data_IF_109292624283
#
_entry.id   IF_109292624283
#
_cell.length_a   1.000
_cell.length_b   1.000
_cell.length_c   1.000
_cell.angle_alpha   90.00
_cell.angle_beta   90.00
_cell.angle_gamma   90.00
#
_symmetry.space_group_name_H-M   'P 1'
#
loop_
_entity.id
_entity.type
_entity.pdbx_description
1 polymer ?
#
# COMPACT_ATOMS: atom_id res chain seq x y z
N UNK A 1 -3.44 -27.82 -8.21
CA UNK A 1 -2.61 -26.30 -8.17
C UNK A 1 -2.27 -25.61 -9.49
N UNK A 2 -1.64 -26.18 -10.17
CA UNK A 2 -1.94 -25.83 -11.47
C UNK A 2 -2.99 -25.22 -12.42
N UNK A 3 -3.99 -25.71 -12.25
CA UNK A 3 -5.68 -24.87 -12.83
C UNK A 3 -5.74 -23.74 -12.17
N UNK A 4 -5.86 -23.56 -10.77
CA UNK A 4 -6.18 -22.75 -10.07
C UNK A 4 -5.13 -21.36 -10.50
N UNK A 5 -4.21 -21.70 -10.70
CA UNK A 5 -2.96 -20.59 -11.43
C UNK A 5 -2.96 -20.20 -12.79
N UNK A 6 -3.80 -20.92 -13.90
CA UNK A 6 -3.90 -21.07 -15.12
C UNK A 6 -5.84 -20.42 -15.24
N UNK A 7 -6.16 -19.95 -14.45
CA UNK A 7 -7.70 -19.84 -15.06
C UNK A 7 -8.28 -18.38 -14.00
N UNK A 8 -8.96 -17.61 -14.42
CA UNK A 8 -9.75 -16.37 -13.33
C UNK A 8 -9.79 -16.78 -12.40
N UNK A 9 -9.93 -15.94 -11.10
CA UNK A 9 -10.72 -16.34 -9.95
C UNK A 9 -12.41 -16.39 -10.06
N UNK A 10 -12.76 -17.97 -9.89
CA UNK A 10 -13.84 -18.13 -10.17
C UNK A 10 -15.26 -16.78 -9.64
N UNK A 11 -15.85 -16.48 -10.65
CA UNK A 11 -17.25 -15.68 -10.66
C UNK A 11 -17.77 -16.17 -9.62
N UNK A 12 -18.62 -15.30 -8.85
CA UNK A 12 -19.47 -15.49 -7.62
C UNK A 12 -18.74 -16.16 -6.14
N UNK A 13 -17.52 -16.16 -6.58
CA UNK A 13 -16.90 -16.27 -5.38
C UNK A 13 -16.37 -15.19 -5.00
N UNK A 14 -15.79 -14.86 -3.54
CA UNK A 14 -15.20 -13.65 -3.12
C UNK A 14 -13.91 -13.99 -3.09
N UNK A 15 -13.00 -12.99 -3.43
CA UNK A 15 -11.53 -12.79 -3.94
C UNK A 15 -11.14 -13.42 -2.75
N UNK A 16 -9.67 -14.50 -2.95
CA UNK A 16 -8.96 -14.79 -1.32
C UNK A 16 -8.85 -14.05 -0.40
N UNK A 17 -7.90 -13.02 -0.57
CA UNK A 17 -7.42 -11.85 -0.39
C UNK A 17 -8.53 -11.54 0.91
N UNK A 18 -9.90 -11.35 -0.06
CA UNK A 18 -11.19 -10.52 1.23
C UNK A 18 -12.04 -11.05 1.84
N UNK A 19 -11.66 -12.69 1.93
CA UNK A 19 -12.47 -13.98 2.74
C UNK A 19 -12.56 -13.78 3.58
N UNK A 20 -11.90 -12.76 4.86
CA UNK A 20 -11.43 -12.82 6.24
C UNK A 20 -12.60 -11.67 6.60
N UNK A 21 -13.09 -10.61 6.11
CA UNK A 21 -14.05 -9.50 6.42
C UNK A 21 -15.05 -9.04 5.25
N UNK A 22 -14.44 -9.78 3.93
CA UNK A 22 -14.94 -9.08 3.27
C UNK A 22 -14.16 -7.51 1.71
N UNK A 23 -13.42 -7.06 2.88
CA UNK A 23 -12.17 -6.54 2.13
C UNK A 23 -10.70 -6.26 2.71
N UNK A 24 -9.49 -5.92 2.64
CA UNK A 24 -8.61 -4.90 3.37
C UNK A 24 -8.00 -4.19 2.38
N UNK A 25 -7.58 -3.09 2.97
CA UNK A 25 -6.65 -1.87 2.42
C UNK A 25 -4.90 -2.27 2.90
N UNK A 26 -4.29 -2.71 1.64
CA UNK A 26 -2.62 -3.03 1.43
C UNK A 26 -2.24 -1.98 1.45
N UNK A 27 -1.16 -2.36 2.74
CA UNK A 27 0.00 -0.81 3.07
C UNK A 27 0.98 -1.83 2.12
N UNK A 28 1.64 -1.65 1.14
CA UNK A 28 3.34 -2.35 0.79
C UNK A 28 4.16 -1.50 0.80
N UNK A 29 5.41 -2.11 0.35
CA UNK A 29 6.58 -1.23 -0.11
C UNK A 29 7.95 -2.42 0.09
N UNK A 30 8.66 -1.55 -0.48
CA UNK A 30 10.28 -2.13 -0.85
C UNK A 30 10.96 -1.74 0.63
N UNK A 31 11.50 -2.82 1.38
CA UNK A 31 12.17 -2.47 2.61
C UNK A 31 13.97 -3.34 2.05
N UNK A 32 14.68 -3.23 3.37
CA UNK A 32 15.97 -4.27 2.99
C UNK A 32 14.97 -5.39 4.58
N UNK A 33 15.50 -6.78 4.43
CA UNK A 33 15.00 -7.98 5.02
C UNK A 33 15.16 -7.91 6.87
N UNK A 34 16.16 -7.05 7.14
CA UNK A 34 16.79 -6.57 8.46
C UNK A 34 15.96 -5.77 9.15
N UNK A 35 14.93 -4.71 8.14
CA UNK A 35 14.09 -3.81 8.70
C UNK A 35 13.14 -4.39 9.05
N UNK A 36 12.30 -5.87 8.20
CA UNK A 36 10.95 -6.99 8.79
C UNK A 36 10.50 -6.12 10.04
N UNK A 37 11.79 -6.73 11.07
CA UNK A 37 10.78 -6.86 12.35
C UNK A 37 10.36 -5.61 12.73
N UNK A 38 11.28 -4.58 12.20
CA UNK A 38 11.13 -3.24 13.24
C UNK A 38 9.79 -2.59 12.40
N UNK A 39 9.35 -2.85 10.96
CA UNK A 39 7.97 -2.49 10.55
C UNK A 39 7.07 -3.34 10.80
N UNK A 40 6.79 -4.54 10.97
CA UNK A 40 6.29 -5.25 12.01
C UNK A 40 5.38 -4.88 13.24
N UNK A 41 6.38 -4.18 14.58
CA UNK A 41 6.76 -3.60 15.57
C UNK A 41 5.74 -2.39 15.11
N UNK A 42 6.10 -1.44 14.24
CA UNK A 42 5.35 -0.17 13.60
C UNK A 42 3.87 -0.36 13.70
N UNK A 43 3.82 -1.44 12.58
CA UNK A 43 2.32 -1.77 12.07
C UNK A 43 1.53 -2.38 13.66
N UNK A 44 2.00 -3.35 14.54
CA UNK A 44 1.72 -3.20 15.73
C UNK A 44 1.25 -2.18 16.54
N UNK A 45 1.85 -1.42 16.52
CA UNK A 45 1.60 0.04 17.45
C UNK A 45 0.43 1.02 17.25
N UNK A 46 0.90 0.87 15.69
CA UNK A 46 -0.25 1.74 15.14
C UNK A 46 -1.42 1.04 15.25
N UNK A 47 -1.81 -0.27 15.00
CA UNK A 47 -2.69 -0.88 15.04
C UNK A 47 -3.58 -0.79 16.52
N UNK A 48 -2.56 -1.18 17.74
CA UNK A 48 -3.27 -0.98 18.85
C UNK A 48 -3.58 0.09 18.71
N UNK A 49 -3.05 1.17 18.83
CA UNK A 49 -3.54 3.01 18.96
C UNK A 49 -5.16 2.97 18.73
N UNK A 50 -5.40 2.39 17.44
CA UNK A 50 -6.63 2.30 17.01
C UNK A 50 -7.60 1.10 17.19
N UNK A 51 -7.58 0.72 18.33
CA UNK A 51 -8.03 -0.92 18.69
C UNK A 51 -8.27 -1.52 17.47
N UNK A 52 -7.44 -2.01 16.65
CA UNK A 52 -7.43 -2.62 15.96
C UNK A 52 -6.93 -3.77 16.04
N UNK A 53 -7.39 -5.54 15.48
CA UNK A 53 -7.25 -6.44 15.91
C UNK A 53 -6.10 -6.89 15.62
N UNK A 54 -5.11 -7.65 16.44
CA UNK A 54 -3.48 -8.01 16.01
C UNK A 54 -3.38 -8.94 15.11
N UNK A 55 -4.44 -9.87 15.08
CA UNK A 55 -4.99 -11.23 14.75
C UNK A 55 -5.39 -10.61 13.11
N UNK A 56 -5.70 -9.56 13.07
CA UNK A 56 -6.87 -9.48 11.44
C UNK A 56 -5.55 -8.52 11.02
N UNK A 57 -4.07 -8.41 11.03
CA UNK A 57 -3.20 -7.89 10.35
C UNK A 57 -2.46 -8.95 9.28
N UNK A 58 -2.74 -9.00 8.76
CA UNK A 58 -2.37 -9.34 7.19
C UNK A 58 -1.03 -9.59 6.96
N UNK A 59 0.16 -10.27 7.15
CA UNK A 59 1.39 -9.72 7.16
C UNK A 59 1.92 -10.81 6.02
N UNK A 60 2.88 -10.34 4.53
CA UNK A 60 3.30 -10.86 3.35
C UNK A 60 4.73 -10.13 3.10
N UNK A 61 5.78 -11.13 3.29
CA UNK A 61 7.06 -11.21 3.10
C UNK A 61 7.60 -11.82 2.14
N UNK A 62 8.12 -11.23 1.06
CA UNK A 62 8.55 -11.79 -0.27
C UNK A 62 9.95 -10.99 -0.80
N UNK A 63 10.62 -11.97 -0.31
CA UNK A 63 12.40 -11.50 -1.29
C UNK A 63 12.09 -11.39 -2.54
N UNK A 64 12.83 -10.32 -2.80
CA UNK A 64 13.09 -10.16 -4.10
C UNK A 64 14.76 -9.98 -4.48
N UNK A 65 16.04 -9.54 -5.25
CA UNK A 65 16.88 -9.65 -5.92
C UNK A 65 17.29 -10.36 -4.48
N UNK A 66 17.88 -11.46 -4.46
CA UNK A 66 18.40 -12.56 -4.04
C UNK A 66 18.65 -12.16 -2.79
N UNK A 67 17.39 -11.60 -1.91
CA UNK A 67 17.55 -11.31 -0.79
C UNK A 67 17.88 -10.28 -0.06
N UNK A 68 18.71 -9.80 -1.28
CA UNK A 68 18.90 -8.01 -0.59
C UNK A 68 17.59 -6.89 -0.63
N UNK A 69 17.06 -6.89 -0.79
CA UNK A 69 15.90 -5.92 -0.69
C UNK A 69 14.23 -7.26 -0.70
N UNK A 70 12.89 -6.99 0.02
CA UNK A 70 12.00 -7.77 0.68
C UNK A 70 10.91 -6.87 -0.20
N UNK A 71 9.82 -7.16 -0.95
CA UNK A 71 8.44 -6.53 -0.47
C UNK A 71 7.79 -6.69 1.11
N UNK A 72 7.25 -5.97 1.22
CA UNK A 72 6.79 -6.46 2.90
C UNK A 72 5.71 -5.55 2.39
N UNK A 73 4.21 -6.45 2.59
CA UNK A 73 2.91 -6.25 2.92
C UNK A 73 2.35 -5.76 3.57
N UNK A 74 1.38 -5.59 4.20
CA UNK A 74 0.59 -5.66 5.28
C UNK A 74 -0.78 -5.28 4.70
N UNK A 75 -1.94 -6.26 5.39
CA UNK A 75 -3.25 -6.41 5.20
C UNK A 75 -4.46 -5.99 6.01
N UNK A 76 -5.11 -4.91 5.67
CA UNK A 76 -5.73 -4.35 6.67
C UNK A 76 -7.53 -4.95 6.77
N UNK A 77 -7.76 -5.60 7.23
CA UNK A 77 -8.93 -6.28 6.73
C UNK A 77 -10.30 -5.10 7.65
N UNK A 78 -11.23 -5.35 6.32
CA UNK A 78 -12.88 -4.64 7.09
C UNK A 78 -13.94 -5.14 6.21
N UNK A 79 -14.60 -4.75 7.29
CA UNK A 79 -16.53 -4.96 6.81
C UNK A 79 -16.62 -3.86 5.57
N UNK A 80 -16.95 -3.83 4.46
CA UNK A 80 -17.13 -2.98 3.25
C UNK A 80 -18.57 -2.63 3.07
N UNK A 81 -19.65 -2.88 4.50
CA UNK A 81 -20.90 -2.36 4.95
C UNK A 81 -20.77 -1.83 6.30
N UNK A 82 -19.57 -1.86 6.86
CA UNK A 82 -19.03 -1.01 8.01
C UNK A 82 -18.81 0.55 7.76
N UNK A 83 -19.29 1.40 7.81
CA UNK A 83 -18.59 2.55 7.66
C UNK A 83 -17.36 2.92 8.40
N UNK A 84 -18.00 2.91 10.05
CA UNK A 84 -16.47 3.01 11.20
C UNK A 84 -15.51 2.38 10.74
N UNK A 85 -15.61 1.12 10.54
CA UNK A 85 -14.30 -0.14 10.30
C UNK A 85 -13.60 1.01 8.53
N UNK A 86 -14.54 1.26 8.03
CA UNK A 86 -14.10 2.02 6.67
C UNK A 86 -13.42 3.36 7.14
N UNK A 87 -13.84 3.57 8.27
CA UNK A 87 -12.58 5.45 8.43
C UNK A 87 -11.72 4.80 9.25
N UNK A 88 -11.78 3.82 10.09
CA UNK A 88 -10.69 3.31 11.37
C UNK A 88 -9.91 3.18 10.08
N UNK A 89 -9.82 1.92 8.90
CA UNK A 89 -8.54 1.67 8.61
C UNK A 89 -8.49 2.81 7.80
N UNK A 90 -8.92 3.43 6.75
CA UNK A 90 -7.94 4.92 6.65
C UNK A 90 -7.38 5.39 6.99
N UNK A 91 -7.91 5.46 8.58
CA UNK A 91 -7.01 6.53 9.33
C UNK A 91 -5.80 5.45 10.08
N UNK A 92 -5.90 4.39 10.36
CA UNK A 92 -4.72 3.79 10.34
C UNK A 92 -3.79 3.16 9.17
N UNK A 93 -4.02 3.31 8.09
CA UNK A 93 -3.61 3.23 6.94
C UNK A 93 -2.44 4.50 6.50
N UNK A 94 -2.84 5.15 6.67
CA UNK A 94 -2.40 6.67 6.24
C UNK A 94 -1.06 6.71 7.41
N UNK A 95 -1.56 6.69 9.14
CA UNK A 95 -0.71 6.62 9.73
C UNK A 95 0.28 5.68 10.19
N UNK A 96 -0.28 4.68 9.77
CA UNK A 96 1.18 4.03 9.24
C UNK A 96 1.72 4.23 8.18
N UNK A 97 1.62 4.55 6.81
CA UNK A 97 1.87 4.89 5.60
C UNK A 97 2.99 5.82 5.92
N UNK A 98 2.88 6.72 6.73
CA UNK A 98 3.48 8.02 6.98
C UNK A 98 4.73 7.57 8.01
N UNK A 99 4.56 6.88 9.21
CA UNK A 99 5.50 6.65 9.96
C UNK A 99 6.30 5.69 9.34
N UNK A 100 5.89 4.69 8.34
CA UNK A 100 7.15 3.79 7.91
C UNK A 100 7.62 4.39 6.45
N UNK A 101 6.83 5.60 6.12
CA UNK A 101 7.92 6.45 5.03
C UNK A 101 9.00 7.44 5.95
N UNK A 102 8.76 7.66 7.07
CA UNK A 102 9.93 8.57 8.25
C UNK A 102 11.39 7.37 8.30
N UNK A 103 10.75 6.21 8.53
CA UNK A 103 11.87 5.01 8.83
C UNK A 103 12.38 4.42 7.89
N UNK A 104 12.12 4.84 6.31
CA UNK A 104 12.67 4.23 5.13
C UNK A 104 11.88 3.38 4.36
N UNK A 105 11.26 3.12 4.16
CA UNK A 105 10.15 2.21 3.06
C UNK A 105 10.32 2.68 1.94
N UNK A 106 10.52 2.04 1.25
CA UNK A 106 10.17 2.68 0.04
C UNK A 106 8.76 2.17 -1.28
N UNK A 107 8.43 3.30 -1.31
CA UNK A 107 7.11 3.17 -1.91
C UNK A 107 7.21 2.96 -3.49
N UNK A 108 7.23 2.19 -4.12
CA UNK A 108 7.60 2.13 -5.49
C UNK A 108 6.41 2.37 -6.36
N UNK A 109 5.57 2.44 -5.85
CA UNK A 109 3.85 2.36 -6.51
C UNK A 109 2.87 3.33 -5.39
N UNK A 110 3.75 4.76 -5.13
CA UNK A 110 2.78 5.34 -4.16
C UNK A 110 1.37 6.02 -5.30
N UNK A 111 0.18 5.51 -5.10
CA UNK A 111 -0.98 6.00 -5.20
C UNK A 111 -1.68 6.54 -4.48
N UNK A 112 -3.19 7.82 -5.33
CA UNK A 112 -3.62 8.35 -4.19
C UNK A 112 -2.99 8.57 -2.96
N UNK A 113 -3.62 8.77 -2.18
CA UNK A 113 -2.96 9.73 -0.66
C UNK A 113 -1.12 9.11 -0.54
N UNK A 114 -1.19 8.20 -0.96
CA UNK A 114 0.65 8.27 -0.48
C UNK A 114 0.98 8.65 -2.14
N UNK A 115 0.63 9.13 -2.84
CA UNK A 115 1.48 9.98 -4.23
C UNK A 115 2.12 11.20 -3.55
N UNK A 116 1.02 11.91 -3.00
CA UNK A 116 1.15 12.87 -2.23
C UNK A 116 2.51 13.46 -0.84
N UNK A 117 2.13 12.25 -0.42
CA UNK A 117 3.36 11.81 0.68
C UNK A 117 4.55 11.69 0.28
N UNK A 118 4.55 10.91 -0.86
CA UNK A 118 6.42 10.69 -1.52
C UNK A 118 6.58 11.72 -2.28
N UNK A 119 5.64 12.39 -3.42
CA UNK A 119 5.78 13.57 -4.37
C UNK A 119 6.25 15.02 -3.17
N UNK A 120 6.09 15.21 -2.24
CA UNK A 120 5.98 16.01 -1.58
C UNK A 120 7.40 16.57 -1.15
N UNK A 121 8.27 15.22 -0.80
CA UNK A 121 9.49 14.96 -0.14
C UNK A 121 10.56 15.35 -1.30
N UNK A 122 10.14 14.84 -2.83
CA UNK A 122 10.93 14.81 -3.51
C UNK A 122 10.25 16.13 -4.59
N UNK A 123 9.93 17.34 -4.54
CA UNK A 123 9.44 18.72 -4.94
C UNK A 123 10.52 18.70 -6.55
N UNK A 124 11.78 19.02 -6.32
CA UNK A 124 12.31 19.16 -7.18
C UNK A 124 12.03 17.79 -8.71
N UNK A 125 11.79 16.73 -8.10
CA UNK A 125 11.78 15.43 -9.25
C UNK A 125 10.42 16.03 -9.87
N UNK A 126 9.62 16.19 -8.83
CA UNK A 126 8.15 16.37 -8.86
C UNK A 126 7.85 17.61 -9.88
N UNK A 127 8.61 18.18 -9.73
CA UNK A 127 8.50 19.54 -11.01
C UNK A 127 9.39 19.33 -12.17
N UNK A 128 10.25 18.86 -12.27
CA UNK A 128 10.55 17.66 -13.56
C UNK A 128 9.12 17.04 -14.36
N UNK A 129 8.94 16.33 -13.61
CA UNK A 129 8.39 15.47 -14.24
C UNK A 129 6.68 15.84 -14.67
N UNK A 130 6.26 17.22 -13.69
CA UNK A 130 5.49 18.31 -14.63
C UNK A 130 5.38 18.74 -15.44
N UNK A 131 6.75 19.48 -15.74
CA UNK A 131 7.30 20.06 -17.20
C UNK A 131 7.21 18.93 -17.97
N UNK A 132 7.69 17.69 -17.89
CA UNK A 132 7.57 17.01 -18.84
C UNK A 132 6.53 16.72 -19.50
N UNK A 133 5.68 16.25 -18.12
CA UNK A 133 4.12 16.00 -18.56
C UNK A 133 3.35 17.45 -19.48
N UNK A 134 3.56 18.16 -19.27
CA UNK A 134 3.41 19.41 -20.35
C UNK A 134 3.73 19.22 -21.57
N UNK A 135 5.14 19.14 -21.59
CA UNK A 135 5.60 18.92 -23.44
C UNK A 135 5.07 17.78 -23.86
N UNK A 136 4.88 16.64 -23.83
CA UNK A 136 4.98 15.31 -23.94
C UNK A 136 2.76 15.39 -24.38
N UNK A 137 1.98 15.95 -22.97
CA UNK A 137 0.88 15.84 -23.24
C UNK A 137 0.48 16.92 -22.58
N UNK A 138 -0.07 17.83 -23.63
CA UNK A 138 -0.33 19.38 -23.68
C UNK A 138 -1.60 19.51 -23.16
N UNK A 139 -2.29 18.29 -23.78
CA UNK A 139 -4.30 18.45 -23.48
C UNK A 139 -4.60 17.39 -22.37
N UNK A 140 -3.24 17.04 -21.32
CA UNK A 140 -3.81 16.33 -20.29
C UNK A 140 -4.28 15.24 -20.08
N UNK A 141 -4.29 14.33 -21.19
CA UNK A 141 -5.59 13.03 -22.11
C UNK A 141 -4.51 12.04 -21.35
N UNK A 142 -3.11 11.55 -21.29
CA UNK A 142 -2.72 10.36 -20.95
C UNK A 142 -2.84 10.17 -19.43
N UNK A 143 -3.83 10.23 -18.89
CA UNK A 143 -4.10 9.16 -17.53
C UNK A 143 -3.73 10.26 -16.49
N UNK A 144 -4.62 11.12 -16.53
CA UNK A 144 -4.61 12.25 -15.42
C UNK A 144 -4.90 12.29 -14.17
N UNK A 145 -4.17 13.04 -13.33
CA UNK A 145 -4.22 12.66 -11.34
C UNK A 145 -3.56 11.46 -11.09
N UNK A 146 -2.11 10.83 -11.84
CA UNK A 146 -1.63 9.73 -11.55
C UNK A 146 -0.67 10.07 -11.33
N UNK A 147 0.88 9.15 -10.38
CA UNK A 147 1.91 9.35 -9.77
C UNK A 147 1.85 11.41 -9.73
N UNK A 148 2.00 12.34 -10.05
CA UNK A 148 2.25 13.19 -9.89
C UNK A 148 1.59 14.99 -10.41
N UNK A 149 0.75 14.61 -11.89
CA UNK A 149 0.19 15.53 -12.52
C UNK A 149 -1.43 14.86 -13.16
#
# INVERSE_FOLDING_TARGET
MIRLLRSAWPEGQTYWKHRMKGRCQSLFFITRPLKVPSFIEIMKDIGAGFNYPQREIGVYIQPIEHNRACQLEFDLFYDPQNEEEKKTIKELYYKAASEMFKQGAFFTRPYGDLAKMVYERAASYTMTLKRLKEVFDPKNVMNPGNLCF
#
